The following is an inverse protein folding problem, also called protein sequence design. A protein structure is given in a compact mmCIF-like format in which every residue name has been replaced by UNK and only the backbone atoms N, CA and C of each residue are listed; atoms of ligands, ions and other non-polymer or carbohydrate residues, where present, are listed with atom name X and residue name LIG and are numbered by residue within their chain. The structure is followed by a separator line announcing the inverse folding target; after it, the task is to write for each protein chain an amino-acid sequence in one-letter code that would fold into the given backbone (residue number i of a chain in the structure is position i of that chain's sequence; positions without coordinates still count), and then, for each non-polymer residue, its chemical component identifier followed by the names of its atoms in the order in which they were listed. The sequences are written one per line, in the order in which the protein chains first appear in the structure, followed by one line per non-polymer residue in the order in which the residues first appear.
data_IF_503348856159
#
_entry.id   IF_503348856159
#
_cell.length_a   1.000
_cell.length_b   1.000
_cell.length_c   1.000
_cell.angle_alpha   90.00
_cell.angle_beta   90.00
_cell.angle_gamma   90.00
#
_symmetry.space_group_name_H-M   'P 1'
#
loop_
_entity.id
_entity.type
_entity.pdbx_description
1 polymer ?
#
# COMPACT_ATOMS: atom_id res chain seq x y z
N UNK A 1 -17.32 -1.09 -45.77
CA UNK A 1 -17.14 -0.26 -45.04
C UNK A 1 -16.53 -0.86 -43.65
N UNK A 2 -15.98 -2.00 -43.36
CA UNK A 2 -15.48 -2.49 -42.15
C UNK A 2 -14.43 -2.44 -41.66
N UNK A 3 -13.21 -2.29 -42.95
CA UNK A 3 -11.82 -2.09 -42.67
C UNK A 3 -11.03 -0.43 -42.09
N UNK A 4 -11.76 0.74 -41.92
CA UNK A 4 -11.80 1.43 -41.15
C UNK A 4 -12.16 1.65 -40.00
N UNK A 5 -13.68 1.12 -39.92
CA UNK A 5 -13.59 0.94 -38.57
C UNK A 5 -13.37 0.11 -37.43
N UNK A 6 -12.40 -1.00 -37.75
CA UNK A 6 -11.50 -1.86 -37.07
C UNK A 6 -10.37 -1.05 -36.98
N UNK A 7 -10.05 -0.59 -37.80
CA UNK A 7 -8.47 0.58 -37.24
C UNK A 7 -8.62 1.80 -36.20
N UNK A 8 -10.04 1.98 -36.51
CA UNK A 8 -10.64 3.40 -35.26
C UNK A 8 -10.45 2.52 -33.98
N UNK A 9 -10.85 1.51 -33.82
CA UNK A 9 -11.24 0.66 -32.99
C UNK A 9 -10.04 0.48 -32.07
N UNK A 10 -8.77 0.10 -33.30
CA UNK A 10 -7.48 -0.19 -32.26
C UNK A 10 -7.35 0.93 -32.15
N UNK A 11 -7.25 1.84 -32.65
CA UNK A 11 -6.01 3.15 -32.48
C UNK A 11 -7.21 3.60 -31.08
N UNK A 12 -8.15 3.91 -30.84
CA UNK A 12 -9.12 3.83 -29.08
C UNK A 12 -8.67 3.07 -28.37
N UNK A 13 -8.76 1.74 -28.00
CA UNK A 13 -8.58 0.41 -27.36
C UNK A 13 -6.21 1.25 -27.39
N UNK A 14 -5.96 1.29 -27.90
CA UNK A 14 -4.36 1.86 -27.56
C UNK A 14 -4.53 3.10 -26.73
N UNK A 15 -4.90 4.19 -27.11
CA UNK A 15 -5.30 5.22 -26.38
C UNK A 15 -5.43 5.03 -24.86
N UNK A 16 -6.56 4.02 -24.72
CA UNK A 16 -7.06 3.78 -23.28
C UNK A 16 -5.97 2.86 -22.54
N UNK A 17 -5.17 1.92 -23.19
CA UNK A 17 -3.90 1.52 -22.19
C UNK A 17 -2.58 2.39 -22.13
N UNK A 18 -2.90 3.67 -22.78
CA UNK A 18 -1.90 5.03 -22.14
C UNK A 18 -2.43 5.43 -21.07
N UNK A 19 -3.24 5.79 -21.05
CA UNK A 19 -4.15 6.29 -19.72
C UNK A 19 -4.17 5.65 -18.55
N UNK A 20 -3.88 4.51 -18.21
CA UNK A 20 -3.78 3.67 -17.46
C UNK A 20 -2.59 3.53 -16.35
N UNK A 21 -1.22 4.25 -17.02
CA UNK A 21 0.22 4.13 -16.67
C UNK A 21 0.60 5.72 -15.64
N UNK A 22 0.20 6.00 -14.64
CA UNK A 22 0.91 6.94 -13.71
C UNK A 22 -0.13 7.39 -12.63
N UNK A 23 -0.80 6.96 -11.75
CA UNK A 23 -0.93 7.38 -10.37
C UNK A 23 0.38 7.96 -9.70
N UNK A 24 0.35 9.18 -9.90
CA UNK A 24 1.16 10.41 -9.38
C UNK A 24 1.29 9.68 -7.53
N UNK A 25 2.66 9.35 -7.43
CA UNK A 25 3.18 10.13 -6.00
C UNK A 25 3.34 11.36 -5.93
N UNK A 26 2.18 11.39 -4.72
CA UNK A 26 1.58 13.05 -4.26
C UNK A 26 2.65 13.13 -2.87
N UNK A 27 3.67 13.61 -3.21
CA UNK A 27 4.20 14.25 -1.96
C UNK A 27 3.37 15.02 -0.86
N UNK A 28 2.85 14.56 0.13
CA UNK A 28 1.69 15.29 1.24
C UNK A 28 2.75 15.40 2.13
N UNK A 29 3.50 17.11 1.96
CA UNK A 29 4.42 17.65 3.27
C UNK A 29 3.06 18.48 3.50
N UNK A 30 2.78 17.38 4.74
CA UNK A 30 2.64 18.16 6.00
C UNK A 30 2.83 18.04 7.58
N UNK A 31 4.13 19.13 7.54
CA UNK A 31 4.37 19.00 9.20
C UNK A 31 3.56 19.52 9.65
N UNK A 32 2.58 18.24 10.18
CA UNK A 32 1.68 18.67 11.76
C UNK A 32 1.71 17.25 12.49
N UNK A 33 2.64 17.17 13.41
CA UNK A 33 2.40 16.16 14.05
C UNK A 33 2.53 14.78 13.38
N UNK A 34 4.18 14.64 12.90
CA UNK A 34 5.11 13.20 12.62
C UNK A 34 5.32 13.01 13.93
N UNK A 35 4.16 12.23 14.61
CA UNK A 35 4.44 10.97 15.48
C UNK A 35 4.15 9.77 14.02
N UNK A 36 5.07 9.59 13.73
CA UNK A 36 4.99 8.33 12.92
C UNK A 36 3.92 7.42 13.34
N UNK A 37 2.67 7.22 12.88
CA UNK A 37 1.77 6.44 13.29
C UNK A 37 2.52 5.11 13.15
N UNK A 38 2.54 4.40 14.56
CA UNK A 38 3.06 2.92 14.76
C UNK A 38 2.02 2.11 14.73
N UNK A 39 2.23 0.88 13.96
CA UNK A 39 2.07 -0.57 14.07
C UNK A 39 2.03 -1.30 15.68
N UNK A 40 1.16 -1.71 16.63
CA UNK A 40 1.48 -2.44 17.06
C UNK A 40 0.90 -3.73 18.05
N UNK A 41 1.98 -4.78 17.87
CA UNK A 41 1.95 -6.16 18.32
C UNK A 41 1.81 -6.16 19.65
N UNK A 42 0.69 -7.40 19.68
CA UNK A 42 0.69 -7.89 21.55
C UNK A 42 0.05 -9.06 21.30
N UNK A 43 0.31 -10.00 22.13
CA UNK A 43 0.15 -11.32 22.49
C UNK A 43 -1.25 -11.53 22.81
N UNK A 44 -2.02 -10.52 23.57
CA UNK A 44 -3.68 -10.06 24.09
C UNK A 44 -4.25 -10.53 22.75
N UNK A 45 -3.83 -10.02 21.91
CA UNK A 45 -4.93 -9.72 20.42
C UNK A 45 -5.81 -8.02 21.09
N UNK A 46 -5.26 -7.42 21.89
CA UNK A 46 -5.84 -6.17 21.89
C UNK A 46 -5.42 -5.11 20.99
N UNK A 47 -4.05 -5.37 20.00
CA UNK A 47 -4.23 -4.55 19.37
C UNK A 47 -3.71 -5.11 17.77
N UNK A 48 -3.37 -4.05 17.15
CA UNK A 48 -3.89 -4.51 15.70
C UNK A 48 -3.24 -5.80 14.78
N UNK A 49 -1.97 -6.50 15.29
CA UNK A 49 -1.04 -7.92 15.31
C UNK A 49 -0.93 -8.34 16.06
N UNK A 50 -0.83 -10.29 16.39
CA UNK A 50 -0.48 -11.06 17.08
C UNK A 50 0.86 -11.34 17.01
N UNK A 51 1.43 -11.76 15.48
CA UNK A 51 2.60 -11.78 14.80
C UNK A 51 3.48 -10.15 14.66
N UNK A 52 4.82 -10.69 15.17
CA UNK A 52 5.91 -9.28 14.65
C UNK A 52 5.96 -9.18 13.36
N UNK A 53 6.50 -10.57 12.46
CA UNK A 53 6.53 -10.70 11.05
C UNK A 53 5.19 -10.23 10.26
N UNK A 54 4.18 -10.14 10.48
CA UNK A 54 2.35 -9.78 10.07
C UNK A 54 2.84 -8.36 10.03
N UNK A 55 3.08 -7.79 11.34
CA UNK A 55 3.30 -6.44 11.53
C UNK A 55 4.44 -5.31 10.36
N UNK A 56 5.49 -6.34 10.06
CA UNK A 56 6.66 -6.03 9.30
C UNK A 56 5.99 -5.73 7.97
N UNK A 57 5.53 -7.12 7.43
CA UNK A 57 5.16 -7.34 6.06
C UNK A 57 3.89 -5.73 5.96
N UNK A 58 3.03 -5.64 6.93
CA UNK A 58 1.98 -4.77 6.44
C UNK A 58 2.55 -3.06 6.89
N UNK A 59 3.32 -2.89 7.33
CA UNK A 59 4.51 -1.49 7.96
C UNK A 59 4.64 -0.42 6.74
N UNK A 60 3.92 0.18 6.35
CA UNK A 60 4.51 1.47 5.16
C UNK A 60 6.13 1.55 5.69
N UNK A 61 6.38 2.29 4.58
CA UNK A 61 7.46 2.95 4.75
C UNK A 61 7.73 3.82 5.82
N UNK A 62 8.56 3.51 6.40
CA UNK A 62 9.27 4.54 7.74
C UNK A 62 8.35 4.75 8.63
N UNK A 63 7.69 3.65 9.17
CA UNK A 63 6.65 3.46 9.75
C UNK A 63 7.72 2.48 11.18
N UNK A 64 7.16 2.89 12.36
CA UNK A 64 7.53 1.94 13.63
C UNK A 64 6.73 1.22 14.25
N UNK A 65 7.15 -0.44 14.07
CA UNK A 65 6.81 -1.50 15.18
C UNK A 65 6.49 -1.15 16.50
N UNK A 66 5.81 -1.42 17.23
CA UNK A 66 5.57 -1.33 18.18
C UNK A 66 5.47 -2.90 19.23
N UNK A 67 6.55 -3.81 19.73
CA UNK A 67 6.33 -4.56 20.53
C UNK A 67 6.18 -4.84 21.79
N UNK A 68 4.83 -5.19 22.25
CA UNK A 68 4.50 -4.74 23.98
C UNK A 68 5.55 -6.96 24.38
N UNK A 69 5.74 -6.07 25.70
CA UNK A 69 6.44 -7.55 26.38
C UNK A 69 5.77 -8.90 26.13
N UNK A 70 6.63 -10.10 25.81
CA UNK A 70 6.22 -11.15 25.97
C UNK A 70 6.93 -11.83 25.12
N UNK A 71 6.16 -13.34 24.98
CA UNK A 71 7.03 -14.14 24.11
C UNK A 71 5.99 -14.23 22.67
N UNK A 72 6.90 -13.85 21.64
CA UNK A 72 6.26 -14.42 20.32
C UNK A 72 7.12 -15.44 19.60
N UNK A 73 5.60 -16.43 19.28
CA UNK A 73 6.29 -17.49 18.27
C UNK A 73 6.33 -17.19 17.16
N UNK A 74 7.22 -16.59 16.39
CA UNK A 74 7.36 -16.58 14.48
C UNK A 74 8.51 -17.60 13.96
N UNK A 75 7.64 -17.75 12.50
CA UNK A 75 8.37 -18.37 11.42
C UNK A 75 8.62 -17.69 10.31
#
# INVERSE_FOLDING_TARGET
MKKGSIIIQLIILILILVLSGCTTISPDDKNEHNIPEGLYVSISGEKEFTSIQEAIDQAPENYTVYVFPGKYNET
#
